data_IF_141076184400
#
_entry.id   IF_141076184400
#
_cell.length_a   1.000
_cell.length_b   1.000
_cell.length_c   1.000
_cell.angle_alpha   90.00
_cell.angle_beta   90.00
_cell.angle_gamma   90.00
#
_symmetry.space_group_name_H-M   'P 1'
#
loop_
_entity.id
_entity.type
_entity.pdbx_description
1 polymer ?
#
# COMPACT_ATOMS: atom_id res chain seq x y z
N UNK A 1 35.50 1.07 -1.99
CA UNK A 1 34.84 -0.28 -1.84
C UNK A 1 33.87 0.34 -0.85
N UNK A 2 34.43 0.73 0.17
CA UNK A 2 33.39 0.96 1.86
C UNK A 2 32.70 2.09 1.46
N UNK A 3 32.96 2.88 0.47
CA UNK A 3 32.18 4.20 0.78
C UNK A 3 30.68 3.61 -0.17
N UNK A 4 31.30 3.15 -1.63
CA UNK A 4 29.80 2.61 -2.51
C UNK A 4 28.75 1.72 -1.76
N UNK A 5 29.55 0.31 -0.72
CA UNK A 5 28.45 -0.29 0.38
C UNK A 5 27.49 0.72 0.98
N UNK A 6 28.07 1.72 1.79
CA UNK A 6 27.65 2.39 2.62
C UNK A 6 26.75 2.76 2.09
N UNK A 7 26.67 3.55 0.61
CA UNK A 7 25.76 4.27 -0.13
C UNK A 7 24.34 3.09 -0.57
N UNK A 8 24.87 2.26 -0.75
CA UNK A 8 23.66 0.87 -1.12
C UNK A 8 22.84 0.50 -0.04
N UNK A 9 23.93 0.57 1.09
CA UNK A 9 22.85 0.06 2.46
C UNK A 9 22.02 0.98 2.77
N UNK A 10 22.31 2.37 2.37
CA UNK A 10 21.58 3.56 2.74
C UNK A 10 20.29 3.90 1.73
N UNK A 11 20.80 3.46 0.79
CA UNK A 11 19.45 3.07 -0.23
C UNK A 11 18.25 1.67 -0.48
N UNK A 12 18.49 0.91 0.42
CA UNK A 12 18.19 -0.18 0.86
C UNK A 12 17.43 -0.08 1.63
N UNK A 13 17.94 1.02 3.16
CA UNK A 13 16.48 1.21 4.02
C UNK A 13 15.86 2.03 3.62
N UNK A 14 16.20 3.24 2.72
CA UNK A 14 15.18 4.35 1.91
C UNK A 14 14.35 3.56 1.23
N UNK A 15 14.64 2.50 0.67
CA UNK A 15 13.75 1.75 0.02
C UNK A 15 12.57 1.21 0.86
N UNK A 16 13.23 0.48 1.58
CA UNK A 16 12.09 -0.32 2.74
C UNK A 16 11.28 0.39 3.52
N UNK A 17 11.72 1.56 3.83
CA UNK A 17 10.79 2.98 4.81
C UNK A 17 9.87 3.67 3.86
N UNK A 18 10.20 3.58 2.52
CA UNK A 18 9.22 4.14 1.39
C UNK A 18 7.72 2.85 1.58
N UNK A 19 8.25 1.58 1.37
CA UNK A 19 7.64 0.29 1.08
C UNK A 19 6.66 0.23 2.01
N UNK A 20 7.00 0.36 3.38
CA UNK A 20 6.50 0.44 4.35
C UNK A 20 5.77 1.00 4.80
N UNK A 21 6.11 2.49 4.57
CA UNK A 21 4.84 3.79 4.45
C UNK A 21 3.78 3.88 3.69
N UNK A 22 4.02 3.26 2.13
CA UNK A 22 3.21 3.27 1.80
C UNK A 22 2.13 1.66 1.48
N UNK A 23 2.66 1.01 2.25
CA UNK A 23 1.43 -0.46 2.66
C UNK A 23 0.84 -0.24 3.52
N UNK A 24 1.03 0.99 5.03
CA UNK A 24 0.33 1.23 5.70
C UNK A 24 -1.30 1.82 5.37
N UNK A 25 -0.99 2.65 4.27
CA UNK A 25 -2.69 3.47 3.90
C UNK A 25 -2.80 2.30 2.59
N UNK A 26 -2.46 0.99 1.96
CA UNK A 26 -3.10 0.17 0.80
C UNK A 26 -3.18 -1.24 1.46
N UNK A 27 -4.12 -1.19 1.57
CA UNK A 27 -4.99 -2.93 1.90
C UNK A 27 -4.83 -3.81 0.98
N UNK A 28 -3.85 -4.66 0.73
CA UNK A 28 -3.83 -5.17 -0.71
C UNK A 28 -5.00 -6.06 -0.98
N UNK A 29 -5.50 -6.13 -1.38
CA UNK A 29 -7.02 -7.19 -1.91
C UNK A 29 -6.72 -8.13 -3.37
N UNK A 30 -8.00 -9.74 -2.87
CA UNK A 30 -7.60 -10.09 -3.73
C UNK A 30 -8.98 -10.43 -4.71
N UNK A 31 -9.61 -10.31 -3.44
CA UNK A 31 -11.37 -10.14 -3.10
C UNK A 31 -12.08 -8.78 -2.86
N UNK A 32 -12.85 -8.49 -3.20
CA UNK A 32 -13.65 -7.15 -2.42
C UNK A 32 -13.88 -7.61 -1.35
N UNK A 33 -14.09 -8.86 -0.71
CA UNK A 33 -14.11 -9.26 0.62
C UNK A 33 -13.16 -9.02 1.86
N UNK A 34 -11.91 -8.57 1.05
CA UNK A 34 -10.78 -8.14 2.16
C UNK A 34 -10.92 -6.86 1.92
N UNK A 35 -11.63 -6.49 1.56
CA UNK A 35 -11.63 -4.42 1.62
C UNK A 35 -12.78 -4.62 3.08
N UNK A 36 -12.51 -3.86 3.77
CA UNK A 36 -13.08 -3.45 5.15
C UNK A 36 -13.77 -2.28 4.58
N UNK A 37 -15.59 -2.96 4.74
CA UNK A 37 -16.74 -2.89 4.82
C UNK A 37 -17.08 -1.06 4.89
N UNK A 38 -16.33 -0.53 5.83
CA UNK A 38 -16.35 1.02 6.48
C UNK A 38 -15.18 1.32 6.86
N UNK A 39 -14.68 2.00 5.66
CA UNK A 39 -13.54 2.64 5.17
C UNK A 39 -13.75 3.52 4.43
N UNK A 40 -14.72 3.56 4.02
CA UNK A 40 -15.31 4.92 2.55
C UNK A 40 -16.99 5.20 3.37
N UNK A 41 -16.63 6.47 3.04
CA UNK A 41 -17.89 7.20 3.39
C UNK A 41 -18.90 7.06 2.52
N UNK A 42 -20.45 6.72 3.04
CA UNK A 42 -21.33 6.95 2.47
C UNK A 42 -21.41 7.92 1.21
N UNK A 43 -21.80 7.45 -0.08
CA UNK A 43 -22.53 6.23 -0.88
C UNK A 43 -21.17 5.24 -1.57
N UNK A 44 -20.13 5.44 -0.72
CA UNK A 44 -18.96 4.61 -1.85
C UNK A 44 -18.34 3.39 -1.07
N UNK A 45 -18.87 2.58 -2.05
CA UNK A 45 -18.36 1.15 -1.30
C UNK A 45 -16.48 0.60 -1.83
N UNK A 46 -15.92 0.14 -0.33
CA UNK A 46 -14.76 -0.81 -1.05
C UNK A 46 -14.96 -1.21 -1.82
N UNK A 47 -14.17 -1.66 -3.38
CA UNK A 47 -13.76 -2.49 -4.31
C UNK A 47 -12.14 -2.77 -3.85
N UNK A 48 -12.20 -4.08 -4.74
CA UNK A 48 -10.62 -4.30 -4.83
C UNK A 48 -10.54 -3.99 -6.48
N UNK A 49 -9.72 -2.98 -6.77
CA UNK A 49 -8.99 -2.34 -8.14
C UNK A 49 -7.89 -2.43 -8.11
N UNK A 50 -7.16 -3.32 -9.40
CA UNK A 50 -5.59 -3.38 -9.40
C UNK A 50 -4.76 -4.11 -7.98
N UNK A 51 -5.38 -4.77 -7.04
CA UNK A 51 -5.18 -5.25 -5.97
C UNK A 51 -5.22 -4.55 -4.94
N UNK A 52 -5.57 -3.09 -5.03
CA UNK A 52 -5.38 -2.33 -3.46
C UNK A 52 -7.27 -2.34 -3.55
N UNK A 53 -7.84 -2.12 -2.45
CA UNK A 53 -9.16 -1.52 -1.81
C UNK A 53 -9.19 0.13 -2.32
N UNK A 54 -9.93 0.55 -2.85
CA UNK A 54 -10.53 1.72 -3.21
C UNK A 54 -11.55 1.70 -3.45
N UNK A 55 -12.28 3.21 -2.82
CA UNK A 55 -13.79 3.60 -2.85
C UNK A 55 -13.91 3.87 -4.08
N UNK A 56 -15.34 3.68 -4.85
CA UNK A 56 -15.96 4.11 -5.87
C UNK A 56 -17.72 3.67 -5.54
N UNK A 57 -18.40 4.71 -6.33
CA UNK A 57 -20.03 4.40 -6.14
C UNK A 57 -20.26 3.10 -6.45
N UNK A 58 -21.24 2.68 -5.67
CA UNK A 58 -21.37 1.48 -6.17
C UNK A 58 -22.18 0.73 -6.97
#
# INVERSE_FOLDING_TARGET
MARVLKFIYTLIIFVSLIILVSSKDQVLCVTDKECRHNTCDSPFVSKCRMFFCLCGLA
#
